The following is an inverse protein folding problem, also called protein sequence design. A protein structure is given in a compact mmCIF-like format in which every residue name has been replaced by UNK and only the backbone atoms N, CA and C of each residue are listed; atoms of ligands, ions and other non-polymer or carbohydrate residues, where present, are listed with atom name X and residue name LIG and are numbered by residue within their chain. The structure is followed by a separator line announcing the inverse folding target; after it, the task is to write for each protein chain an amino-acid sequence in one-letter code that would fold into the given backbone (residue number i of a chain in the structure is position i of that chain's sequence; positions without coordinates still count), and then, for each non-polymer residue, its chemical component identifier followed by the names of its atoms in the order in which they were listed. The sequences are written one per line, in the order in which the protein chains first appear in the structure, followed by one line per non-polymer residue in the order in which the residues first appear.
data_IF_683993189461
#
_entry.id   IF_683993189461
#
_cell.length_a   1.000
_cell.length_b   1.000
_cell.length_c   1.000
_cell.angle_alpha   90.00
_cell.angle_beta   90.00
_cell.angle_gamma   90.00
#
_symmetry.space_group_name_H-M   'P 1'
#
loop_
_entity.id
_entity.type
_entity.pdbx_description
1 polymer ?
#
# COMPACT_ATOMS: atom_id res chain seq x y z
N UNK A 1 -22.72 1.12 20.61
CA UNK A 1 -22.14 1.35 21.66
C UNK A 1 -21.01 1.08 21.28
N UNK A 2 -19.30 1.91 21.49
CA UNK A 2 -18.34 1.43 21.19
C UNK A 2 -17.95 1.01 22.18
N UNK A 3 -16.45 -0.29 22.50
CA UNK A 3 -16.03 -0.22 23.64
C UNK A 3 -14.80 0.14 24.34
N UNK A 4 -14.66 0.32 25.57
CA UNK A 4 -14.37 1.32 26.72
C UNK A 4 -12.72 1.74 25.79
N UNK A 5 -12.10 2.36 26.20
CA UNK A 5 -10.90 3.22 25.99
C UNK A 5 -9.93 2.43 26.64
N UNK A 6 -10.08 1.86 28.22
CA UNK A 6 -9.17 0.75 28.70
C UNK A 6 -9.30 -0.71 27.92
N UNK A 7 -10.26 -1.41 27.17
CA UNK A 7 -10.41 -2.34 26.70
C UNK A 7 -9.10 -2.44 25.30
N UNK A 8 -9.83 -0.89 24.73
CA UNK A 8 -9.09 -1.12 23.50
C UNK A 8 -7.31 -0.99 24.08
N UNK A 9 -7.16 -0.14 25.04
CA UNK A 9 -5.94 0.26 25.20
C UNK A 9 -4.91 -1.73 25.45
N UNK A 10 -5.86 -2.59 26.21
CA UNK A 10 -5.30 -3.80 26.51
C UNK A 10 -5.28 -4.38 25.41
N UNK A 11 -6.03 -4.33 24.81
CA UNK A 11 -6.59 -5.21 23.61
C UNK A 11 -4.82 -5.13 22.40
N UNK A 12 -5.12 -3.67 22.15
CA UNK A 12 -3.83 -3.22 21.29
C UNK A 12 -2.22 -3.68 21.86
N UNK A 13 -2.17 -3.47 23.15
CA UNK A 13 -0.87 -3.82 23.68
C UNK A 13 -0.61 -5.24 23.65
N UNK A 14 -2.05 -6.04 24.02
CA UNK A 14 -1.67 -7.22 23.90
C UNK A 14 -1.38 -7.96 22.20
N UNK A 15 -2.29 -7.56 21.60
CA UNK A 15 -1.61 -7.61 20.24
C UNK A 15 -0.23 -6.87 19.23
N UNK A 16 0.07 -6.16 20.19
CA UNK A 16 1.78 -5.26 19.80
C UNK A 16 0.82 -4.59 18.86
N UNK A 17 -0.10 -3.68 18.85
CA UNK A 17 -0.77 -3.20 18.15
C UNK A 17 -0.09 -3.82 16.10
N UNK A 18 -0.56 -5.15 16.22
CA UNK A 18 -0.60 -5.99 15.31
C UNK A 18 -2.09 -6.69 14.59
N UNK A 19 -2.39 -6.73 13.52
CA UNK A 19 -3.65 -7.18 12.85
C UNK A 19 -3.86 -8.43 13.40
N UNK A 20 -5.06 -9.35 13.58
CA UNK A 20 -5.09 -10.45 14.05
C UNK A 20 -5.33 -11.66 13.27
N UNK A 21 -4.85 -11.13 11.99
CA UNK A 21 -5.35 -11.41 10.56
C UNK A 21 -3.88 -11.95 9.82
N UNK A 22 -3.13 -10.75 9.75
CA UNK A 22 -2.20 -10.95 8.77
C UNK A 22 -1.00 -10.29 9.21
N UNK A 23 -1.08 -10.33 10.75
CA UNK A 23 0.22 -9.94 11.49
C UNK A 23 0.93 -8.71 11.52
N UNK A 24 0.56 -7.81 10.60
CA UNK A 24 1.41 -6.81 9.91
C UNK A 24 1.33 -5.38 11.27
N UNK A 25 2.15 -4.78 11.41
CA UNK A 25 2.36 -4.24 12.18
C UNK A 25 1.55 -2.70 11.68
N UNK A 26 1.08 -2.49 12.81
CA UNK A 26 -0.09 -1.34 12.06
C UNK A 26 0.07 0.48 12.36
N UNK A 27 0.65 0.10 14.01
CA UNK A 27 0.79 1.50 14.46
C UNK A 27 -0.65 2.05 14.99
N UNK A 28 -0.57 2.86 14.19
CA UNK A 28 -1.93 4.10 14.66
C UNK A 28 -3.37 3.63 13.88
N UNK A 29 -2.71 3.01 12.08
CA UNK A 29 -3.92 2.16 11.26
C UNK A 29 -4.54 0.78 11.77
N UNK A 30 -5.00 0.96 12.70
CA UNK A 30 -5.60 -0.13 13.58
C UNK A 30 -6.70 0.00 14.29
N UNK A 31 -7.74 -0.73 13.78
CA UNK A 31 -9.08 -0.92 14.62
C UNK A 31 -9.89 -1.70 15.30
N UNK A 32 -10.45 -1.69 16.32
CA UNK A 32 -11.17 -3.04 17.32
C UNK A 32 -12.13 -2.61 17.02
N UNK A 33 -12.52 -4.28 15.99
CA UNK A 33 -13.41 -4.43 15.25
C UNK A 33 -14.36 -5.98 16.30
N UNK A 34 -16.11 -5.50 16.06
CA UNK A 34 -16.61 -6.54 16.44
C UNK A 34 -17.03 -7.82 15.83
N UNK A 35 -16.41 -9.18 16.64
CA UNK A 35 -15.94 -9.96 15.95
C UNK A 35 -17.70 -10.80 15.55
N UNK A 36 -18.76 -10.54 16.39
CA UNK A 36 -20.11 -10.44 15.93
C UNK A 36 -20.58 -9.00 16.38
N UNK A 37 -21.00 -8.15 15.17
CA UNK A 37 -22.02 -6.90 15.33
C UNK A 37 -22.53 -6.74 15.99
N UNK A 38 -22.41 -5.51 16.81
CA UNK A 38 -23.69 -4.96 17.79
C UNK A 38 -24.54 -4.78 16.68
N UNK A 39 -25.24 -4.75 15.36
CA UNK A 39 -26.37 -4.74 14.83
C UNK A 39 -26.77 -6.16 14.85
N UNK A 40 -26.15 -7.37 15.05
CA UNK A 40 -26.45 -8.64 14.98
C UNK A 40 -26.89 -9.51 16.38
N UNK A 41 -26.70 -8.48 17.47
CA UNK A 41 -26.71 -8.78 19.22
C UNK A 41 -25.17 -8.91 19.56
N UNK A 42 -24.34 -8.52 19.08
CA UNK A 42 -22.65 -8.82 19.59
C UNK A 42 -22.42 -7.97 20.60
N UNK A 43 -22.09 -8.26 21.78
CA UNK A 43 -21.67 -8.11 22.98
C UNK A 43 -20.27 -6.73 23.00
N UNK A 44 -20.71 -5.78 23.79
CA UNK A 44 -19.28 -4.69 23.55
C UNK A 44 -18.10 -5.41 25.09
N UNK A 45 -17.78 -6.65 24.64
CA UNK A 45 -16.70 -7.63 25.72
C UNK A 45 -15.43 -7.68 24.74
N UNK A 46 -14.17 -8.14 25.71
CA UNK A 46 -12.89 -8.23 25.49
C UNK A 46 -13.02 -9.47 24.31
N UNK A 47 -13.76 -10.41 24.51
CA UNK A 47 -13.89 -11.34 23.62
C UNK A 47 -14.44 -11.51 22.52
N UNK A 48 -15.17 -10.43 22.22
CA UNK A 48 -16.73 -9.92 21.15
C UNK A 48 -15.46 -8.96 20.05
N UNK A 49 -14.34 -9.01 20.43
CA UNK A 49 -13.33 -7.51 20.23
C UNK A 49 -12.05 -8.27 19.54
N UNK A 50 -11.90 -7.45 17.92
CA UNK A 50 -10.42 -8.10 17.35
C UNK A 50 -9.88 -7.34 16.47
N UNK A 51 -8.32 -7.03 17.22
CA UNK A 51 -7.73 -5.79 16.70
C UNK A 51 -7.04 -5.81 14.92
N UNK A 52 -7.36 -5.17 14.22
CA UNK A 52 -7.56 -5.14 12.70
C UNK A 52 -6.87 -4.46 11.99
N UNK A 53 -6.29 -4.55 11.08
CA UNK A 53 -6.06 -3.12 9.50
C UNK A 53 -6.95 -2.66 9.22
N UNK A 54 -7.18 -1.32 8.59
CA UNK A 54 -7.72 -1.30 7.79
C UNK A 54 -8.36 -2.14 6.46
N UNK A 55 -7.61 -2.69 6.03
CA UNK A 55 -7.51 -3.62 5.37
C UNK A 55 -8.03 -4.74 5.42
N UNK A 56 -7.83 -5.21 6.56
CA UNK A 56 -8.95 -6.59 7.03
C UNK A 56 -10.04 -6.18 7.88
N UNK A 57 -10.15 -4.78 8.37
CA UNK A 57 -11.40 -4.11 8.53
C UNK A 57 -12.50 -3.76 7.12
N UNK A 58 -12.02 -3.57 6.15
CA UNK A 58 -12.92 -3.79 4.92
C UNK A 58 -13.28 -5.21 4.25
N UNK A 59 -12.26 -5.63 4.21
CA UNK A 59 -12.67 -7.03 3.76
C UNK A 59 -13.33 -8.18 4.86
N UNK A 60 -13.68 -7.80 6.30
CA UNK A 60 -14.28 -8.90 7.28
C UNK A 60 -15.84 -8.04 6.47
N UNK A 61 -16.22 -7.26 6.77
CA UNK A 61 -17.62 -6.32 6.17
C UNK A 61 -17.61 -6.56 4.65
N UNK A 62 -16.73 -6.73 3.95
CA UNK A 62 -17.03 -7.04 2.49
C UNK A 62 -17.06 -8.24 2.14
N UNK A 63 -18.39 -8.21 1.83
CA UNK A 63 -19.30 -9.77 0.95
C UNK A 63 -20.27 -9.60 0.34
N UNK A 64 -20.40 -9.81 -0.84
CA UNK A 64 -21.78 -9.73 -1.81
C UNK A 64 -21.86 -11.16 -2.34
N UNK A 65 -23.16 -10.72 -1.20
CA UNK A 65 -24.16 -12.55 -1.57
C UNK A 65 -24.88 -12.48 -3.35
N UNK A 66 -24.60 -11.72 -3.90
CA UNK A 66 -24.89 -11.59 -5.24
C UNK A 66 -23.95 -11.63 -6.44
N UNK A 67 -22.63 -11.53 -6.12
CA UNK A 67 -21.72 -12.12 -6.99
C UNK A 67 -20.28 -12.63 -5.31
N UNK A 68 -20.76 -13.83 -5.01
CA UNK A 68 -19.60 -14.44 -4.10
C UNK A 68 -18.53 -14.77 -4.89
N UNK A 69 -17.23 -13.91 -4.51
CA UNK A 69 -15.89 -14.23 -4.85
C UNK A 69 -15.14 -14.42 -3.65
N UNK A 70 -14.40 -15.31 -3.23
CA UNK A 70 -14.24 -15.54 -2.30
C UNK A 70 -14.52 -16.19 -1.15
N UNK A 71 -14.10 -16.59 0.03
CA UNK A 71 -15.11 -17.13 1.45
C UNK A 71 -15.33 -15.92 2.55
N UNK A 72 -16.51 -15.81 2.63
CA UNK A 72 -16.73 -14.54 3.84
C UNK A 72 -16.25 -14.92 5.51
N UNK A 73 -15.39 -14.18 6.07
CA UNK A 73 -14.86 -14.05 7.39
C UNK A 73 -16.09 -14.74 8.17
N UNK A 74 -16.19 -15.70 9.12
CA UNK A 74 -16.87 -16.16 10.23
C UNK A 74 -16.67 -15.56 11.60
N UNK A 75 -17.67 -15.70 12.10
CA UNK A 75 -17.12 -14.93 13.47
C UNK A 75 -16.21 -16.00 14.19
N UNK A 76 -16.22 -17.07 13.95
CA UNK A 76 -15.53 -18.31 14.58
C UNK A 76 -13.92 -18.48 13.96
N UNK A 77 -13.65 -18.11 13.00
CA UNK A 77 -12.50 -17.88 12.00
C UNK A 77 -12.17 -16.80 12.69
N UNK A 78 -12.73 -15.44 12.88
CA UNK A 78 -12.38 -14.45 13.36
C UNK A 78 -11.63 -14.60 14.79
N UNK A 79 -12.53 -15.03 16.38
CA UNK A 79 -12.13 -15.95 16.97
C UNK A 79 -10.70 -16.86 17.31
N UNK A 80 -10.55 -17.79 15.77
CA UNK A 80 -9.41 -18.39 15.90
C UNK A 80 -8.32 -17.45 15.41
N UNK A 81 -8.46 -16.82 14.67
CA UNK A 81 -7.39 -15.81 14.07
C UNK A 81 -6.99 -14.70 15.67
N UNK A 82 -7.52 -14.33 16.23
CA UNK A 82 -6.88 -13.79 17.50
C UNK A 82 -6.62 -14.73 18.72
N UNK A 83 -7.14 -16.05 18.63
CA UNK A 83 -6.60 -16.92 19.76
C UNK A 83 -5.23 -17.26 19.11
N UNK A 84 -4.95 -17.52 18.10
CA UNK A 84 -3.76 -17.59 17.53
C UNK A 84 -2.65 -16.70 17.55
N UNK A 85 -2.82 -15.68 17.30
CA UNK A 85 -1.97 -14.03 17.71
C UNK A 85 -2.16 -14.22 18.92
N UNK A 86 -3.15 -13.87 20.06
CA UNK A 86 -2.55 -14.23 20.89
C UNK A 86 -1.54 -15.17 21.91
N UNK A 87 -1.37 -16.45 21.11
CA UNK A 87 -0.64 -17.19 21.30
C UNK A 87 0.72 -17.09 21.17
N UNK A 88 1.04 -16.77 19.76
CA UNK A 88 2.02 -16.10 19.20
C UNK A 88 3.08 -14.84 19.83
N UNK A 89 2.14 -14.16 20.18
CA UNK A 89 2.34 -12.85 21.00
C UNK A 89 2.54 -13.63 22.57
N UNK A 90 2.39 -14.44 22.95
CA UNK A 90 2.73 -14.83 24.40
C UNK A 90 3.94 -15.93 24.20
N UNK A 91 3.98 -16.88 23.59
CA UNK A 91 4.99 -17.90 23.36
C UNK A 91 5.79 -17.43 22.29
N UNK A 92 5.80 -16.74 21.76
CA UNK A 92 7.38 -16.43 20.62
C UNK A 92 7.30 -14.92 20.01
N UNK A 93 7.77 -14.02 21.70
CA UNK A 93 7.73 -12.53 21.93
C UNK A 93 8.54 -11.99 20.06
N UNK A 94 10.21 -13.23 20.43
CA UNK A 94 11.55 -12.93 19.20
C UNK A 94 11.03 -12.71 17.57
N UNK A 95 10.26 -13.60 17.44
CA UNK A 95 9.47 -13.58 15.71
C UNK A 95 9.36 -12.05 15.84
N UNK A 96 8.75 -11.45 16.90
CA UNK A 96 8.01 -9.97 16.28
C UNK A 96 9.03 -8.73 16.59
N UNK A 97 10.02 -9.10 17.44
CA UNK A 97 11.22 -7.93 17.96
C UNK A 97 11.70 -8.31 16.31
N UNK A 98 11.84 -9.50 15.84
CA UNK A 98 12.87 -9.50 14.48
C UNK A 98 12.39 -9.72 12.68
N UNK A 99 10.98 -9.84 13.30
CA UNK A 99 10.20 -9.30 12.64
C UNK A 99 10.26 -7.90 11.39
N UNK A 100 10.18 -7.53 10.26
CA UNK A 100 11.17 -6.05 9.74
C UNK A 100 9.70 -5.41 9.31
N UNK A 101 9.71 -3.87 10.09
CA UNK A 101 9.02 -2.92 10.42
C UNK A 101 8.27 -2.25 8.61
N UNK A 102 8.80 -2.82 7.94
CA UNK A 102 8.87 -2.45 6.52
C UNK A 102 7.57 -3.01 5.55
N UNK A 103 6.90 -3.56 6.21
CA UNK A 103 5.81 -4.64 5.66
C UNK A 103 4.10 -3.64 5.54
N UNK A 104 4.36 -2.45 6.27
CA UNK A 104 2.96 -1.52 7.17
C UNK A 104 2.31 -0.79 6.68
N UNK A 105 2.86 -1.03 5.45
CA UNK A 105 1.68 -0.08 4.45
C UNK A 105 1.34 -1.41 3.68
N UNK A 106 0.16 -1.77 2.92
CA UNK A 106 -0.26 -2.64 1.58
C UNK A 106 0.23 -2.04 0.64
N UNK A 107 0.73 -2.95 -0.27
CA UNK A 107 1.32 -2.53 -1.75
C UNK A 107 0.79 -1.58 -2.16
N UNK A 108 -0.69 -1.67 -2.42
CA UNK A 108 -1.41 -0.27 -3.47
C UNK A 108 -1.41 1.27 -2.83
N UNK A 109 -1.98 0.85 -0.80
CA UNK A 109 -1.25 2.26 0.28
C UNK A 109 0.28 2.63 -0.74
N UNK A 110 1.62 1.54 -0.94
CA UNK A 110 2.64 2.15 -1.25
C UNK A 110 2.92 3.17 -2.27
N UNK A 111 2.21 2.10 -3.43
CA UNK A 111 2.19 2.59 -4.26
C UNK A 111 1.68 3.67 -4.63
N UNK A 112 0.53 4.40 -3.85
CA UNK A 112 0.29 6.11 -3.66
C UNK A 112 1.03 6.80 -3.17
N UNK A 113 2.12 6.15 -2.55
CA UNK A 113 3.09 6.91 -2.25
C UNK A 113 4.08 7.36 -3.29
N UNK A 114 4.15 6.06 -3.85
CA UNK A 114 5.64 6.22 -4.46
C UNK A 114 5.07 6.85 -6.52
N UNK A 115 3.76 6.39 -6.27
CA UNK A 115 3.29 7.47 -7.33
C UNK A 115 3.27 9.22 -7.30
N UNK A 116 3.26 9.53 -6.18
CA UNK A 116 3.16 10.82 -5.47
C UNK A 116 4.36 11.30 -5.54
N UNK A 117 5.37 10.54 -5.02
CA UNK A 117 6.80 11.09 -5.02
C UNK A 117 7.43 11.03 -6.07
N UNK A 118 7.09 9.84 -7.47
CA UNK A 118 7.58 10.19 -9.20
C UNK A 118 7.02 11.07 -9.59
N UNK A 119 5.54 11.55 -9.19
CA UNK A 119 4.88 13.06 -9.83
C UNK A 119 5.48 14.12 -9.06
N UNK A 120 5.79 14.53 -8.29
CA UNK A 120 6.78 15.12 -7.85
C UNK A 120 8.08 15.23 -8.02
N UNK A 121 8.96 14.41 -8.17
CA UNK A 121 10.10 14.17 -9.10
C UNK A 121 9.90 14.76 -10.49
N UNK A 122 9.42 14.11 -10.84
CA UNK A 122 9.14 15.08 -12.51
C UNK A 122 8.51 16.15 -12.70
N UNK A 123 7.61 16.76 -11.80
CA UNK A 123 7.30 18.28 -12.18
C UNK A 123 8.41 19.14 -12.06
N UNK A 124 9.00 18.86 -10.40
CA UNK A 124 10.52 19.40 -10.30
C UNK A 124 11.31 19.37 -11.28
N UNK A 125 11.90 18.53 -11.81
CA UNK A 125 12.57 18.32 -13.30
C UNK A 125 11.62 18.90 -14.55
N UNK A 126 10.62 19.45 -14.44
CA UNK A 126 10.11 19.87 -16.07
C UNK A 126 9.86 21.25 -15.39
N UNK A 127 9.58 22.10 -14.51
CA UNK A 127 9.71 22.95 -13.94
C UNK A 127 11.21 24.04 -13.12
N UNK A 128 12.33 24.05 -13.35
CA UNK A 128 13.33 24.75 -13.10
C UNK A 128 14.45 24.58 -14.04
N UNK A 129 15.54 25.31 -13.85
CA UNK A 129 16.65 25.54 -14.83
C UNK A 129 17.49 24.29 -14.66
N UNK A 130 17.28 23.20 -15.34
CA UNK A 130 17.53 21.65 -15.47
C UNK A 130 19.31 21.65 -15.20
N UNK A 131 19.86 22.98 -15.23
CA UNK A 131 21.23 22.23 -14.99
C UNK A 131 21.78 22.01 -13.17
N UNK A 132 20.90 22.08 -12.48
CA UNK A 132 20.75 21.43 -11.01
C UNK A 132 20.60 20.34 -10.54
N UNK A 133 19.57 19.78 -11.41
CA UNK A 133 18.69 18.73 -11.13
C UNK A 133 19.23 17.49 -11.99
N UNK A 134 20.16 16.98 -11.98
CA UNK A 134 20.83 15.38 -12.62
C UNK A 134 20.05 14.59 -11.69
N UNK A 135 19.25 13.06 -12.38
CA UNK A 135 19.18 12.21 -11.99
C UNK A 135 18.42 11.54 -10.32
N UNK A 136 17.50 11.69 -9.96
CA UNK A 136 16.23 10.96 -9.53
C UNK A 136 15.50 10.37 -9.82
N UNK A 137 16.19 8.81 -9.58
CA UNK A 137 16.01 7.81 -10.21
C UNK A 137 14.24 7.74 -9.75
N UNK A 138 13.12 7.24 -10.67
CA UNK A 138 11.97 6.98 -10.12
C UNK A 138 11.74 5.50 -9.50
N UNK A 139 10.78 5.60 -8.44
CA UNK A 139 10.79 4.71 -7.63
C UNK A 139 9.38 3.84 -8.13
N UNK A 140 10.11 2.21 -8.16
CA UNK A 140 9.11 0.99 -9.00
C UNK A 140 9.40 -0.01 -7.86
N UNK A 141 9.47 0.11 -6.57
CA UNK A 141 9.25 -1.13 -5.52
C UNK A 141 8.13 -1.23 -5.43
N UNK A 142 6.92 -0.43 -4.78
CA UNK A 142 5.66 -1.11 -4.81
C UNK A 142 4.66 -1.53 -5.64
N UNK A 143 4.80 -1.64 -7.28
CA UNK A 143 4.70 -2.04 -8.21
C UNK A 143 5.50 -3.29 -8.09
N UNK A 144 6.28 -3.33 -8.18
CA UNK A 144 7.14 -4.79 -7.93
C UNK A 144 6.94 -5.80 -6.99
N UNK A 145 6.37 -5.15 -5.62
CA UNK A 145 5.61 -5.58 -4.35
C UNK A 145 4.15 -6.07 -4.98
N UNK A 146 3.46 -5.31 -5.68
CA UNK A 146 2.07 -5.58 -6.12
C UNK A 146 1.73 -6.26 -6.62
N UNK A 147 3.12 -6.89 -7.82
CA UNK A 147 2.76 -8.11 -8.74
C UNK A 147 2.83 -8.86 -8.10
N UNK A 148 3.84 -9.00 -7.41
CA UNK A 148 4.74 -10.40 -6.84
C UNK A 148 3.15 -10.96 -5.60
N UNK A 149 2.79 -9.98 -4.63
CA UNK A 149 1.87 -10.40 -3.94
C UNK A 149 0.22 -10.37 -4.60
N UNK A 150 0.38 -10.22 -5.81
CA UNK A 150 -1.19 -10.56 -6.67
C UNK A 150 -2.37 -9.47 -6.18
N UNK A 151 -1.21 -8.53 -5.43
CA UNK A 151 -2.50 -7.10 -5.26
C UNK A 151 -3.69 -6.39 -6.27
N UNK A 152 -2.90 -6.63 -7.19
CA UNK A 152 -3.30 -5.83 -8.79
C UNK A 152 -4.59 -6.74 -9.58
N UNK A 153 -4.27 -8.01 -8.82
CA UNK A 153 -5.70 -8.72 -9.45
C UNK A 153 -7.13 -8.35 -8.43
N UNK A 154 -6.76 -7.65 -7.61
CA UNK A 154 -8.51 -7.21 -7.02
C UNK A 154 -8.41 -5.46 -7.50
N UNK A 155 -8.34 -5.30 -8.20
CA UNK A 155 -8.38 -3.89 -9.01
C UNK A 155 -9.25 -4.24 -10.41
N UNK A 156 -10.20 -2.91 -10.80
CA UNK A 156 -10.62 -3.42 -12.30
C UNK A 156 -9.63 -3.04 -13.11
N UNK A 157 -9.52 -3.81 -14.32
CA UNK A 157 -8.84 -4.03 -15.87
C UNK A 157 -8.48 -2.61 -16.18
N UNK A 158 -9.25 -1.65 -16.05
CA UNK A 158 -8.86 -0.15 -16.13
C UNK A 158 -7.80 0.61 -15.67
N UNK A 159 -7.89 0.25 -13.94
CA UNK A 159 -6.83 0.71 -13.46
C UNK A 159 -5.67 -0.28 -13.07
N UNK A 160 -5.50 -1.23 -13.94
CA UNK A 160 -4.55 -2.06 -13.99
C UNK A 160 -3.95 -1.55 -15.24
N UNK A 161 -4.63 -1.05 -16.07
CA UNK A 161 -4.10 -0.88 -16.91
C UNK A 161 -3.78 0.71 -16.96
N UNK A 162 -3.96 1.67 -16.34
CA UNK A 162 -3.51 2.90 -16.06
C UNK A 162 -2.37 3.13 -15.13
N UNK A 163 -1.73 2.01 -14.48
CA UNK A 163 -0.67 1.67 -13.33
C UNK A 163 0.23 1.12 -14.62
N UNK A 164 -0.22 0.41 -15.39
CA UNK A 164 0.71 -0.23 -16.39
C UNK A 164 1.23 1.07 -17.63
N UNK A 165 0.19 2.00 -17.67
CA UNK A 165 1.05 2.69 -18.30
C UNK A 165 1.85 3.37 -17.97
N UNK A 166 1.79 4.41 -16.41
CA UNK A 166 2.25 4.58 -15.78
C UNK A 166 4.33 4.00 -15.31
N UNK A 167 3.74 2.60 -15.07
CA UNK A 167 4.86 2.44 -14.88
C UNK A 167 6.00 2.06 -16.01
N UNK A 168 5.52 1.63 -17.40
CA UNK A 168 6.38 1.96 -18.57
C UNK A 168 6.96 3.07 -18.67
N UNK A 169 6.40 3.88 -18.70
CA UNK A 169 6.86 5.31 -18.41
C UNK A 169 7.93 6.05 -17.01
N UNK A 170 7.97 5.43 -15.94
CA UNK A 170 8.65 5.46 -15.13
C UNK A 170 10.19 3.97 -15.56
N UNK A 171 9.52 3.31 -16.04
CA UNK A 171 10.71 2.18 -16.20
C UNK A 171 11.43 2.87 -17.75
N UNK A 172 11.46 3.42 -18.62
CA UNK A 172 11.74 4.52 -19.45
C UNK A 172 12.69 5.23 -19.28
N UNK A 173 11.86 6.26 -18.11
CA UNK A 173 12.93 7.15 -17.61
C UNK A 173 14.20 6.81 -16.58
N UNK A 174 13.32 6.03 -15.97
CA UNK A 174 14.95 5.12 -15.38
C UNK A 174 15.73 4.53 -16.29
N UNK A 175 15.52 3.90 -17.49
CA UNK A 175 16.48 3.47 -18.19
C UNK A 175 17.31 4.66 -18.92
N UNK A 176 16.54 5.85 -19.55
CA UNK A 176 17.17 7.27 -20.06
C UNK A 176 18.39 7.44 -19.00
N UNK A 177 17.81 7.86 -17.48
CA UNK A 177 18.78 8.22 -16.42
C UNK A 177 19.97 7.30 -16.03
N UNK A 178 20.12 6.08 -16.09
CA UNK A 178 20.89 4.82 -16.04
C UNK A 178 21.81 5.13 -17.19
N UNK A 179 21.69 5.07 -18.20
CA UNK A 179 22.18 5.62 -19.94
C UNK A 179 22.85 6.81 -19.56
N UNK A 180 22.76 7.88 -19.43
CA UNK A 180 23.17 9.51 -19.31
C UNK A 180 24.22 9.24 -17.73
N UNK A 181 23.66 8.46 -16.65
CA UNK A 181 25.14 8.32 -15.84
C UNK A 181 26.10 7.27 -16.21
N UNK A 182 26.00 6.27 -16.66
CA UNK A 182 26.88 5.22 -17.43
C UNK A 182 27.71 5.95 -18.68
N UNK A 183 27.15 6.76 -19.51
CA UNK A 183 28.16 7.30 -20.92
C UNK A 183 28.70 8.48 -20.16
N UNK A 184 28.09 9.22 -19.73
CA UNK A 184 27.75 10.63 -18.97
C UNK A 184 28.81 11.51 -20.60
N UNK A 185 27.57 11.86 -21.29
CA UNK A 185 27.79 12.30 -22.74
C UNK A 185 28.28 13.90 -22.38
N UNK A 186 29.34 14.38 -23.96
CA UNK A 186 29.73 15.73 -23.65
C UNK A 186 29.36 16.05 -25.05
N UNK A 187 29.17 17.55 -25.31
CA UNK A 187 28.88 18.25 -25.97
C UNK A 187 27.58 18.13 -26.85
N UNK A 188 27.61 17.98 -28.12
CA UNK A 188 25.82 17.31 -28.44
C UNK A 188 25.30 16.60 -28.00
N UNK A 189 26.18 15.37 -27.62
CA UNK A 189 25.55 13.88 -26.80
C UNK A 189 24.71 14.46 -25.62
N UNK A 190 25.59 15.30 -25.05
CA UNK A 190 25.13 15.52 -23.84
C UNK A 190 23.68 16.34 -24.00
N UNK A 191 23.59 17.37 -24.73
CA UNK A 191 22.34 18.07 -25.08
C UNK A 191 21.17 17.30 -25.50
N UNK A 192 21.28 16.33 -26.56
CA UNK A 192 20.51 15.22 -26.84
C UNK A 192 20.38 14.49 -26.11
N UNK A 193 21.08 13.59 -25.01
CA UNK A 193 20.77 12.86 -23.88
C UNK A 193 19.90 13.44 -22.90
N UNK A 194 19.96 14.96 -22.76
CA UNK A 194 18.93 15.89 -21.72
C UNK A 194 18.32 15.97 -22.29
N UNK A 195 17.74 15.85 -23.89
CA UNK A 195 16.43 16.28 -24.00
C UNK A 195 15.64 15.54 -24.19
N UNK A 196 16.25 14.00 -24.41
CA UNK A 196 15.34 13.03 -24.30
C UNK A 196 15.32 12.78 -23.51
N UNK A 197 15.78 12.72 -21.95
CA UNK A 197 15.43 12.98 -20.50
C UNK A 197 14.24 13.68 -20.37
N UNK A 198 14.39 15.19 -20.36
CA UNK A 198 13.18 16.10 -20.35
C UNK A 198 11.95 15.43 -20.78
N UNK A 199 12.42 15.32 -22.32
CA UNK A 199 10.73 14.69 -22.91
C UNK A 199 10.11 13.42 -22.53
N UNK A 200 10.89 12.33 -22.02
CA UNK A 200 10.27 11.32 -21.12
C UNK A 200 9.79 11.95 -19.78
N UNK A 201 10.43 12.44 -19.09
CA UNK A 201 10.16 12.84 -18.00
C UNK A 201 8.81 13.45 -17.64
N UNK A 202 8.13 14.69 -18.65
CA UNK A 202 7.34 15.34 -18.93
C UNK A 202 5.90 14.92 -19.88
N UNK A 203 6.74 13.99 -20.79
CA UNK A 203 5.58 12.62 -21.36
C UNK A 203 4.97 11.36 -20.23
N UNK A 204 5.97 11.52 -18.88
CA UNK A 204 4.99 10.84 -17.78
C UNK A 204 4.51 11.16 -16.92
N UNK A 205 4.14 12.58 -16.71
CA UNK A 205 3.49 13.16 -15.89
C UNK A 205 1.92 12.90 -15.92
N UNK A 206 1.45 12.81 -17.57
CA UNK A 206 -0.14 12.53 -17.06
C UNK A 206 -0.54 11.11 -17.03
N UNK A 207 0.39 10.44 -17.32
CA UNK A 207 0.17 8.78 -17.02
C UNK A 207 0.21 8.70 -15.66
N UNK A 208 1.17 9.24 -14.87
CA UNK A 208 1.40 8.82 -13.34
C UNK A 208 0.49 9.65 -12.47
N UNK A 209 0.03 11.12 -13.20
CA UNK A 209 -1.09 11.48 -12.33
C UNK A 209 -2.59 10.92 -12.97
N UNK A 210 -3.12 10.16 -13.76
CA UNK A 210 -3.72 9.25 -14.07
C UNK A 210 -3.93 8.29 -13.19
N UNK A 211 -2.97 7.30 -13.06
CA UNK A 211 -3.05 6.24 -12.06
C UNK A 211 -2.34 6.28 -10.52
N UNK A 212 -2.39 7.52 -10.38
CA UNK A 212 -2.10 7.82 -8.87
C UNK A 212 -3.84 8.28 -8.54
N UNK A 213 -4.16 9.37 -9.69
CA UNK A 213 -6.09 9.59 -9.20
C UNK A 213 -6.92 8.36 -9.36
N UNK A 214 -6.71 7.56 -10.10
CA UNK A 214 -7.81 6.20 -10.82
C UNK A 214 -7.22 5.21 -9.20
N UNK A 215 -6.53 4.84 -8.96
CA UNK A 215 -6.00 4.27 -7.35
C UNK A 215 -6.16 4.90 -6.15
N UNK A 216 -5.79 6.63 -5.90
CA UNK A 216 -6.58 6.96 -5.22
C UNK A 216 -8.23 7.12 -4.93
N UNK A 217 -9.05 7.22 -6.31
CA UNK A 217 -10.20 7.19 -6.33
C UNK A 217 -10.84 5.59 -5.20
N UNK A 218 -10.81 4.80 -6.22
CA UNK A 218 -10.87 3.33 -5.90
C UNK A 218 -10.56 2.90 -4.83
N UNK A 219 -9.64 3.59 -3.82
CA UNK A 219 -9.32 3.24 -2.31
C UNK A 219 -10.13 4.08 -1.31
N UNK A 220 -10.65 5.00 -1.65
CA UNK A 220 -11.43 6.16 -1.31
C UNK A 220 -13.04 5.69 -1.06
N UNK A 221 -13.11 4.76 -2.15
CA UNK A 221 -14.80 4.94 -2.41
C UNK A 221 -15.44 3.20 -1.98
N UNK A 222 -14.43 2.92 -0.93
CA UNK A 222 -14.39 2.18 -0.09
C UNK A 222 -14.48 2.00 1.53
#
# INVERSE_FOLDING_TARGET
MSFTRSDKDKLLAQTRRRCCICYKFCGVKIEVHHIIQEADGGENSLDNAIPVCFECHAEINHYNPRHPKGNKFTPEELKLHKKQWFEICKDTPEVLVNAPRNIDIGSLEGMILELKFNLDAVNRVAGSDWQNFYGCPLENSQYRRAVKEGSLLLLPDEIISSIHGAYTFIGRVNTLTNSFANTRPEGNAHEEATNRLLNGARGSIPYIQIALDSLNNFLKED
#
